data_IF_453644554750
#
_entry.id   IF_453644554750
#
_cell.length_a   1.000
_cell.length_b   1.000
_cell.length_c   1.000
_cell.angle_alpha   90.00
_cell.angle_beta   90.00
_cell.angle_gamma   90.00
#
_symmetry.space_group_name_H-M   'P 1'
#
loop_
_entity.id
_entity.type
_entity.pdbx_description
1 polymer ?
#
# COMPACT_ATOMS: atom_id res chain seq x y z
N UNK A 1 22.26 -10.53 39.86
CA UNK A 1 21.77 -8.73 39.29
C UNK A 1 22.51 -7.92 40.21
N UNK A 2 23.54 -7.92 41.36
CA UNK A 2 23.72 -7.48 42.06
C UNK A 2 25.39 -6.54 41.39
N UNK A 3 25.70 -7.31 40.41
CA UNK A 3 26.83 -6.75 39.80
C UNK A 3 27.08 -5.92 38.47
N UNK A 4 25.28 -5.72 38.18
CA UNK A 4 25.01 -4.53 37.39
C UNK A 4 24.09 -3.58 37.67
N UNK A 5 24.02 -2.59 38.22
CA UNK A 5 23.17 -1.58 39.03
C UNK A 5 22.90 -0.74 37.67
N UNK A 6 23.15 -0.31 36.82
CA UNK A 6 23.03 0.12 35.69
C UNK A 6 21.48 -0.27 35.17
N UNK A 7 21.52 -1.52 34.95
CA UNK A 7 20.39 -2.73 34.24
C UNK A 7 19.51 -2.59 35.16
N UNK A 8 19.67 -3.07 36.52
CA UNK A 8 18.62 -3.30 37.28
C UNK A 8 17.58 -1.30 37.30
N UNK A 9 18.18 -0.44 37.65
CA UNK A 9 17.85 0.71 37.38
C UNK A 9 17.27 0.72 36.37
N UNK A 10 17.92 0.78 34.96
CA UNK A 10 17.13 0.93 33.48
C UNK A 10 15.56 0.04 33.53
N UNK A 11 15.62 -1.24 33.95
CA UNK A 11 14.22 -2.24 34.05
C UNK A 11 13.37 -1.71 34.97
N UNK A 12 13.99 -1.00 36.59
CA UNK A 12 13.08 -0.75 37.22
C UNK A 12 12.20 0.30 36.73
N UNK A 13 12.91 1.70 36.06
CA UNK A 13 12.70 2.66 35.55
C UNK A 13 11.50 2.28 34.02
N UNK A 14 11.58 1.55 33.48
CA UNK A 14 10.92 0.69 32.67
C UNK A 14 9.53 0.11 32.86
N UNK A 15 9.53 -0.41 34.43
CA UNK A 15 8.76 -1.15 35.10
C UNK A 15 7.33 -0.09 35.78
N UNK A 16 8.00 1.21 35.95
CA UNK A 16 7.19 2.07 36.42
C UNK A 16 6.75 2.92 35.45
N UNK A 17 7.23 2.97 33.87
CA UNK A 17 6.43 3.83 32.77
C UNK A 17 5.28 3.12 32.58
N UNK A 18 3.89 3.75 32.61
CA UNK A 18 2.50 3.73 32.31
C UNK A 18 3.23 3.40 30.67
N UNK A 19 2.05 2.11 30.48
CA UNK A 19 1.87 1.41 29.30
C UNK A 19 0.49 1.72 28.27
N UNK A 20 0.71 3.35 28.31
CA UNK A 20 -0.30 4.03 27.42
C UNK A 20 -0.50 3.34 26.20
N UNK A 21 0.63 3.37 24.83
CA UNK A 21 0.58 2.78 23.59
C UNK A 21 -0.44 1.43 23.78
N UNK A 22 0.48 0.44 24.75
CA UNK A 22 0.03 -0.94 24.72
C UNK A 22 -1.31 -0.79 24.86
N UNK A 23 -1.96 -0.04 26.24
CA UNK A 23 -3.13 -0.35 26.53
C UNK A 23 -4.17 0.70 25.23
N UNK A 24 -4.01 1.54 24.36
CA UNK A 24 -4.36 2.11 22.96
C UNK A 24 -4.52 1.06 22.27
N UNK A 25 -3.58 0.12 21.90
CA UNK A 25 -3.20 -0.97 21.23
C UNK A 25 -4.66 -2.32 21.49
N UNK A 26 -4.20 -2.44 22.79
CA UNK A 26 -5.01 -3.36 23.42
C UNK A 26 -6.42 -3.28 23.46
N UNK A 27 -6.74 -1.92 23.74
CA UNK A 27 -8.66 -1.39 23.45
C UNK A 27 -8.87 -1.02 22.03
N UNK A 28 -8.39 -0.99 21.25
CA UNK A 28 -8.58 -1.20 19.53
C UNK A 28 -8.64 -2.47 19.48
N UNK A 29 -7.67 -3.42 19.70
CA UNK A 29 -7.57 -5.13 19.37
C UNK A 29 -9.33 -5.60 19.84
N UNK A 30 -9.56 -4.97 20.95
CA UNK A 30 -10.77 -5.77 21.91
C UNK A 30 -12.38 -4.82 20.87
N UNK A 31 -11.85 -3.71 20.86
CA UNK A 31 -13.08 -3.20 19.75
C UNK A 31 -13.32 -3.60 18.27
N UNK A 32 -12.73 -4.39 17.83
CA UNK A 32 -12.37 -4.64 16.24
C UNK A 32 -12.72 -5.83 16.90
N UNK A 33 -12.34 -7.12 17.67
CA UNK A 33 -12.74 -8.31 17.81
C UNK A 33 -14.46 -8.65 18.12
N UNK A 34 -14.90 -7.12 19.36
CA UNK A 34 -16.13 -7.76 19.69
C UNK A 34 -17.08 -7.16 18.08
N UNK A 35 -16.92 -6.17 17.47
CA UNK A 35 -17.31 -6.10 16.10
C UNK A 35 -17.50 -6.54 15.18
N UNK A 36 -16.06 -7.47 14.68
CA UNK A 36 -16.17 -8.89 14.11
C UNK A 36 -16.92 -10.16 14.73
N UNK A 37 -17.24 -10.28 15.75
CA UNK A 37 -18.25 -10.81 16.63
C UNK A 37 -19.71 -10.99 16.17
N UNK A 38 -20.18 -9.21 16.36
CA UNK A 38 -21.28 -8.34 16.65
C UNK A 38 -21.61 -9.46 14.74
N UNK A 39 -20.95 -8.82 13.78
CA UNK A 39 -21.63 -9.69 12.75
C UNK A 39 -22.21 -11.11 12.37
N UNK A 40 -21.76 -12.07 13.93
CA UNK A 40 -22.90 -13.44 13.19
C UNK A 40 -21.25 -14.45 12.44
N UNK A 41 -20.50 -13.86 12.09
CA UNK A 41 -19.54 -14.28 11.62
C UNK A 41 -19.05 -15.84 12.50
N UNK A 42 -18.31 -16.94 11.58
CA UNK A 42 -16.94 -17.33 12.40
C UNK A 42 -15.74 -16.42 12.49
N UNK A 43 -15.55 -15.65 13.74
CA UNK A 43 -14.36 -15.11 14.29
C UNK A 43 -13.42 -16.20 14.77
N UNK A 44 -11.55 -16.02 13.90
CA UNK A 44 -10.88 -16.77 14.84
C UNK A 44 -10.01 -15.69 15.23
N UNK A 45 -8.83 -15.99 16.62
CA UNK A 45 -7.84 -14.58 16.54
C UNK A 45 -6.73 -16.10 17.20
N UNK A 46 -5.40 -15.19 16.30
CA UNK A 46 -4.34 -15.90 16.76
C UNK A 46 -3.10 -14.67 17.33
N UNK A 47 -1.66 -15.09 18.34
CA UNK A 47 -1.46 -14.29 18.53
C UNK A 47 0.09 -14.16 17.60
N UNK A 48 0.57 -13.42 17.55
CA UNK A 48 1.77 -13.04 16.95
C UNK A 48 2.88 -14.21 17.35
N UNK A 49 2.97 -14.66 18.44
CA UNK A 49 3.43 -15.55 18.85
C UNK A 49 3.19 -16.91 18.27
N UNK A 50 2.41 -17.63 18.03
CA UNK A 50 1.39 -18.30 17.27
C UNK A 50 2.10 -18.65 15.39
N UNK A 51 1.33 -17.25 15.08
CA UNK A 51 2.02 -16.63 13.76
C UNK A 51 3.20 -17.39 13.58
N UNK A 52 3.98 -16.70 14.25
CA UNK A 52 5.57 -16.59 13.90
C UNK A 52 6.43 -18.72 14.07
N UNK A 53 5.32 -19.26 15.41
CA UNK A 53 5.54 -20.51 15.54
C UNK A 53 4.91 -21.33 14.32
N UNK A 54 3.89 -21.42 13.68
CA UNK A 54 2.99 -21.48 12.56
C UNK A 54 4.42 -21.98 11.62
N UNK A 55 4.44 -20.46 11.07
CA UNK A 55 5.57 -19.81 10.07
C UNK A 55 6.83 -20.85 10.41
N UNK A 56 7.32 -20.67 11.12
CA UNK A 56 8.56 -21.15 11.46
C UNK A 56 8.46 -22.74 11.44
N UNK A 57 7.79 -23.56 12.19
CA UNK A 57 7.35 -24.64 11.90
C UNK A 57 7.59 -25.68 10.44
N UNK A 58 7.13 -24.94 9.78
CA UNK A 58 6.95 -25.01 8.03
C UNK A 58 8.12 -24.28 7.46
N UNK A 59 9.06 -24.38 7.99
CA UNK A 59 9.60 -23.54 7.47
C UNK A 59 10.04 -22.21 6.31
N UNK A 60 9.06 -21.62 6.38
CA UNK A 60 8.74 -20.05 5.86
C UNK A 60 9.22 -18.90 6.04
N UNK A 61 9.53 -18.38 5.36
CA UNK A 61 10.35 -17.37 5.16
C UNK A 61 9.06 -15.93 5.60
N UNK A 62 10.07 -15.01 6.17
CA UNK A 62 9.15 -13.82 6.99
C UNK A 62 8.60 -12.79 5.90
N UNK A 63 7.24 -13.07 5.44
CA UNK A 63 6.73 -11.98 4.45
C UNK A 63 5.09 -11.75 5.32
N UNK A 64 4.31 -10.48 4.85
CA UNK A 64 3.54 -9.77 5.22
C UNK A 64 2.34 -11.31 5.25
N UNK A 65 2.27 -11.77 3.55
CA UNK A 65 1.39 -12.53 3.07
C UNK A 65 1.42 -14.16 3.96
N UNK A 66 2.68 -14.23 4.01
CA UNK A 66 2.86 -15.86 4.94
C UNK A 66 2.57 -15.44 6.47
N UNK A 67 2.59 -14.84 7.15
CA UNK A 67 2.48 -14.27 8.43
C UNK A 67 0.99 -14.17 7.97
N UNK A 68 0.27 -13.11 7.42
CA UNK A 68 -1.42 -13.45 7.45
C UNK A 68 -1.73 -14.81 7.36
N UNK A 69 -1.41 -15.76 6.30
CA UNK A 69 -1.99 -16.83 5.84
C UNK A 69 -1.34 -18.20 7.17
N UNK A 70 -0.72 -17.59 8.44
CA UNK A 70 -0.05 -18.35 9.36
C UNK A 70 -1.24 -17.97 10.82
N UNK A 71 -2.20 -16.86 10.22
CA UNK A 71 -2.53 -16.64 11.81
C UNK A 71 -3.80 -17.82 12.30
N UNK A 72 -4.03 -17.94 13.75
CA UNK A 72 -4.81 -18.89 13.91
C UNK A 72 -4.49 -19.89 14.01
N UNK A 73 -5.05 -21.43 14.03
CA UNK A 73 -4.97 -22.60 14.16
C UNK A 73 -4.75 -22.92 12.59
N UNK A 74 -3.30 -23.11 12.37
CA UNK A 74 -3.08 -23.72 11.03
C UNK A 74 -1.90 -24.84 10.94
N UNK A 75 -2.31 -25.84 10.66
CA UNK A 75 -1.58 -27.12 10.80
C UNK A 75 -0.45 -27.40 9.39
N UNK A 76 -0.55 -27.12 7.81
CA UNK A 76 0.32 -27.12 7.07
C UNK A 76 -0.20 -26.13 6.17
N UNK A 77 0.03 -25.20 5.47
CA UNK A 77 -0.21 -24.37 3.92
C UNK A 77 0.50 -25.19 3.21
N UNK A 78 0.01 -24.94 1.97
CA UNK A 78 0.07 -25.37 1.11
C UNK A 78 0.62 -24.26 0.37
N UNK A 79 1.48 -23.73 -0.19
CA UNK A 79 1.73 -22.60 -1.53
C UNK A 79 1.95 -23.29 -2.65
N UNK A 80 0.88 -22.58 -3.41
CA UNK A 80 0.65 -22.24 -4.72
C UNK A 80 1.38 -21.38 -6.04
N UNK A 81 1.42 -20.53 -5.00
CA UNK A 81 1.92 -19.19 -5.33
C UNK A 81 3.19 -18.58 -4.69
N UNK A 82 4.24 -18.75 -6.01
CA UNK A 82 5.14 -17.79 -5.26
C UNK A 82 5.68 -16.63 -5.37
N UNK A 83 4.72 -15.55 -6.13
CA UNK A 83 4.90 -14.19 -6.67
C UNK A 83 3.18 -13.47 -6.21
N UNK A 84 3.35 -12.66 -5.00
CA UNK A 84 1.83 -12.26 -5.22
C UNK A 84 1.82 -11.09 -5.57
N UNK A 85 0.88 -10.53 -6.03
CA UNK A 85 0.48 -9.32 -6.67
C UNK A 85 0.63 -8.16 -5.59
N UNK A 86 1.52 -7.61 -5.56
CA UNK A 86 1.57 -6.32 -4.67
C UNK A 86 0.63 -5.38 -5.23
N UNK A 87 0.29 -5.19 -4.26
CA UNK A 87 -1.21 -3.73 -4.31
C UNK A 87 -0.79 -2.70 -3.68
N UNK A 88 -0.59 -1.25 -3.79
CA UNK A 88 -0.75 -0.16 -2.83
C UNK A 88 -2.11 0.34 -3.30
N UNK A 89 -3.21 0.69 -2.03
CA UNK A 89 -3.91 1.50 -2.11
C UNK A 89 -3.36 3.16 -2.43
N UNK A 90 -3.85 3.72 -3.53
CA UNK A 90 -3.41 5.17 -4.03
C UNK A 90 -4.79 5.85 -3.91
N UNK A 91 -6.30 5.61 -3.59
CA UNK A 91 -7.52 6.20 -3.56
C UNK A 91 -8.39 6.87 -4.91
N UNK A 92 -9.00 7.45 -4.97
CA UNK A 92 -9.79 7.67 -5.80
C UNK A 92 -9.21 9.24 -6.22
N UNK A 93 -8.17 9.53 -5.71
CA UNK A 93 -7.88 11.38 -5.93
C UNK A 93 -8.07 11.80 -5.07
N UNK A 94 -7.75 13.39 -4.86
CA UNK A 94 -8.05 14.50 -3.91
C UNK A 94 -9.18 15.39 -4.67
N UNK A 95 -9.82 15.82 -3.57
CA UNK A 95 -11.40 16.77 -3.51
C UNK A 95 -10.46 18.00 -3.36
N UNK A 96 -9.34 17.92 -3.13
CA UNK A 96 -8.57 19.88 -3.16
C UNK A 96 -8.68 20.31 -4.89
N UNK A 97 -9.43 21.22 -4.72
CA UNK A 97 -9.43 21.90 -6.30
C UNK A 97 -8.73 23.54 -6.15
N UNK A 98 -8.12 23.65 -4.99
CA UNK A 98 -6.94 24.51 -5.45
C UNK A 98 -5.54 24.36 -4.85
N UNK A 99 -4.76 24.27 -5.00
CA UNK A 99 -3.36 24.47 -4.49
C UNK A 99 -3.15 25.59 -3.87
N UNK A 100 -2.83 24.88 -2.65
CA UNK A 100 -2.20 26.69 -1.61
C UNK A 100 -0.95 26.72 -1.57
N UNK A 101 -0.03 27.81 -1.77
CA UNK A 101 1.65 27.91 -0.74
C UNK A 101 1.49 27.49 0.77
N UNK A 102 3.20 27.90 1.19
CA UNK A 102 2.63 27.10 2.31
C UNK A 102 2.23 28.08 3.52
N UNK A 103 2.10 29.05 3.02
CA UNK A 103 0.54 29.89 4.26
C UNK A 103 -0.87 29.66 3.75
N UNK A 104 -1.22 28.72 2.71
CA UNK A 104 -2.50 28.70 2.68
C UNK A 104 -3.67 29.31 1.86
N UNK A 105 -3.03 30.27 0.86
CA UNK A 105 -3.06 31.19 0.08
C UNK A 105 -3.39 30.67 -1.51
N UNK A 106 -4.27 30.42 -2.13
CA UNK A 106 -4.37 29.84 -3.08
C UNK A 106 -3.45 30.44 -4.72
N UNK A 107 -2.61 29.24 -5.34
CA UNK A 107 -2.10 29.45 -6.28
C UNK A 107 -1.92 28.62 -7.43
N UNK A 108 -3.10 27.93 -7.54
CA UNK A 108 -3.51 27.40 -8.57
C UNK A 108 -4.77 26.36 -8.67
N UNK A 109 -5.68 26.65 -9.57
CA UNK A 109 -6.75 25.47 -9.23
C UNK A 109 -6.94 24.52 -10.48
N UNK A 110 -6.94 23.59 -9.84
CA UNK A 110 -7.32 22.08 -10.41
C UNK A 110 -8.33 22.13 -11.41
N UNK A 111 -7.99 21.98 -12.72
CA UNK A 111 -9.26 21.38 -13.56
C UNK A 111 -10.13 19.90 -12.83
N UNK A 112 -11.27 20.44 -12.83
CA UNK A 112 -12.40 19.17 -12.85
C UNK A 112 -12.63 18.15 -13.43
N UNK A 113 -12.30 18.20 -14.67
CA UNK A 113 -12.41 16.90 -16.00
C UNK A 113 -11.23 16.05 -15.32
N UNK A 114 -11.73 14.77 -15.54
CA UNK A 114 -11.15 13.43 -14.52
C UNK A 114 -10.99 12.83 -16.19
N UNK A 115 -10.99 12.93 -17.05
CA UNK A 115 -10.75 12.82 -18.41
C UNK A 115 -9.88 13.33 -19.81
N UNK A 116 -9.13 12.69 -20.08
CA UNK A 116 -8.62 13.63 -20.67
C UNK A 116 -7.77 12.69 -21.92
N UNK A 117 -8.74 12.85 -23.56
CA UNK A 117 -8.38 12.15 -24.51
C UNK A 117 -8.71 11.00 -24.56
N UNK A 118 -10.02 10.33 -23.74
CA UNK A 118 -10.26 9.37 -22.81
C UNK A 118 -9.82 8.38 -22.04
N UNK A 119 -8.38 8.84 -21.24
CA UNK A 119 -7.91 8.36 -20.75
C UNK A 119 -7.69 9.17 -19.05
N UNK A 120 -7.82 8.60 -17.78
CA UNK A 120 -7.74 9.29 -16.88
C UNK A 120 -6.17 8.86 -15.61
N UNK A 121 -6.16 10.20 -14.87
CA UNK A 121 -5.17 10.15 -13.89
C UNK A 121 -4.98 8.97 -13.16
N UNK A 122 -4.17 8.00 -13.07
CA UNK A 122 -4.12 6.76 -12.96
C UNK A 122 -4.90 5.01 -12.99
N UNK A 123 -4.86 5.85 -14.82
CA UNK A 123 -5.09 4.00 -15.27
C UNK A 123 -3.56 3.93 -15.44
N UNK A 124 -3.53 2.45 -16.19
CA UNK A 124 -2.40 1.78 -16.44
C UNK A 124 -2.73 1.53 -18.24
N UNK A 125 -1.27 1.85 -18.46
CA UNK A 125 -1.10 1.63 -20.07
C UNK A 125 -0.39 0.72 -20.79
N UNK A 126 -0.38 0.70 -21.97
CA UNK A 126 1.10 0.10 -22.72
C UNK A 126 0.98 1.38 -24.01
N UNK A 127 2.06 1.77 -24.30
CA UNK A 127 2.17 3.34 -24.78
C UNK A 127 3.67 2.25 -25.93
N UNK A 128 3.34 2.31 -27.05
CA UNK A 128 4.09 2.13 -27.96
C UNK A 128 4.26 3.41 -29.11
N UNK A 129 5.81 3.75 -29.09
CA UNK A 129 6.29 4.97 -29.54
C UNK A 129 7.07 4.65 -30.91
N UNK A 130 6.74 4.58 -31.97
CA UNK A 130 7.54 4.16 -33.04
C UNK A 130 7.94 5.64 -33.78
N UNK A 131 8.45 6.88 -33.51
CA UNK A 131 9.00 8.10 -33.86
C UNK A 131 9.42 8.74 -32.74
N UNK A 132 10.61 9.64 -33.06
CA UNK A 132 11.30 10.34 -32.43
C UNK A 132 11.63 10.25 -31.11
N UNK A 133 12.17 11.15 -30.13
CA UNK A 133 13.19 10.86 -29.78
C UNK A 133 12.73 9.88 -28.20
N UNK A 134 11.11 9.26 -28.12
CA UNK A 134 11.40 8.33 -26.83
C UNK A 134 10.90 7.21 -27.45
N UNK A 135 11.55 6.56 -28.70
CA UNK A 135 10.91 5.02 -29.34
C UNK A 135 10.93 3.96 -28.08
N UNK A 136 9.99 3.43 -27.72
CA UNK A 136 10.37 2.20 -26.83
C UNK A 136 8.85 1.69 -26.81
N UNK A 137 8.70 0.92 -25.83
CA UNK A 137 7.28 0.26 -25.27
C UNK A 137 7.33 0.49 -23.81
N UNK A 138 6.48 1.62 -23.56
CA UNK A 138 6.50 1.84 -21.93
C UNK A 138 4.82 1.34 -21.44
N UNK A 139 5.57 0.64 -20.10
CA UNK A 139 4.33 -0.25 -19.72
C UNK A 139 3.73 0.79 -18.14
N UNK A 140 2.99 1.29 -18.00
CA UNK A 140 3.13 2.16 -16.27
C UNK A 140 1.53 2.53 -16.25
N UNK A 141 1.32 3.25 -15.03
CA UNK A 141 0.45 4.22 -14.95
C UNK A 141 0.42 5.61 -14.95
N UNK A 142 -0.46 6.28 -15.95
CA UNK A 142 -0.69 7.42 -16.25
C UNK A 142 -0.76 8.47 -15.61
N UNK A 143 -0.43 9.45 -16.09
CA UNK A 143 -0.73 10.77 -15.49
C UNK A 143 -0.90 11.86 -16.49
N UNK A 144 -2.52 11.92 -17.04
CA UNK A 144 -3.24 12.51 -18.12
C UNK A 144 -2.77 13.96 -17.93
N UNK A 145 -2.82 14.63 -19.02
CA UNK A 145 -2.75 16.17 -19.18
C UNK A 145 -3.78 16.59 -20.57
N UNK A 146 -4.26 17.70 -20.34
CA UNK A 146 -4.79 18.29 -21.25
C UNK A 146 -4.80 18.27 -22.53
N UNK A 147 -3.12 18.77 -22.69
CA UNK A 147 -2.54 18.73 -24.04
C UNK A 147 -2.67 17.35 -24.73
N UNK A 148 -2.83 16.50 -24.08
CA UNK A 148 -3.00 14.79 -24.70
C UNK A 148 -1.32 14.39 -24.66
N UNK A 149 -0.54 14.70 -24.21
CA UNK A 149 0.63 14.19 -23.87
C UNK A 149 0.99 13.82 -22.19
N UNK A 150 1.14 12.61 -21.67
CA UNK A 150 0.64 11.98 -20.70
C UNK A 150 2.68 11.46 -19.93
N UNK A 151 2.44 11.59 -18.94
CA UNK A 151 3.43 10.90 -18.12
C UNK A 151 3.38 9.68 -17.96
N UNK A 152 3.85 8.67 -18.06
CA UNK A 152 3.79 7.23 -17.87
C UNK A 152 4.98 6.71 -16.72
N UNK A 153 4.20 6.69 -15.36
CA UNK A 153 5.00 5.90 -14.23
C UNK A 153 5.48 4.72 -14.87
N UNK A 154 6.59 4.14 -15.12
CA UNK A 154 7.11 2.97 -15.07
C UNK A 154 8.11 2.10 -13.98
N UNK A 155 8.88 0.92 -14.22
CA UNK A 155 9.22 0.36 -13.04
C UNK A 155 10.63 0.71 -12.95
N UNK A 156 11.13 1.29 -14.57
CA UNK A 156 12.79 1.98 -15.21
C UNK A 156 12.21 3.71 -14.29
N UNK A 157 11.59 3.93 -14.40
CA UNK A 157 11.29 5.70 -13.72
C UNK A 157 10.20 6.50 -14.52
N UNK A 158 10.16 7.57 -14.71
CA UNK A 158 9.20 8.89 -14.88
C UNK A 158 9.36 8.96 -16.10
N UNK A 159 8.26 8.45 -17.63
CA UNK A 159 8.96 8.60 -18.79
C UNK A 159 7.75 9.30 -19.16
N UNK A 160 8.07 10.92 -19.35
CA UNK A 160 7.47 12.25 -19.73
C UNK A 160 6.93 12.71 -21.04
N UNK A 161 5.95 13.15 -21.03
CA UNK A 161 5.36 13.74 -22.53
C UNK A 161 5.30 12.61 -23.81
N UNK A 162 4.51 11.47 -23.48
CA UNK A 162 4.16 10.16 -24.16
C UNK A 162 2.89 11.09 -24.68
N UNK A 163 2.41 10.82 -26.28
CA UNK A 163 1.37 10.95 -26.85
C UNK A 163 0.32 10.07 -26.94
N UNK A 164 -1.30 10.41 -26.13
CA UNK A 164 -1.85 9.74 -25.99
C UNK A 164 -2.12 8.92 -26.68
N UNK A 165 -2.15 9.14 -28.37
CA UNK A 165 -2.34 8.38 -29.28
C UNK A 165 -1.38 6.94 -29.76
N UNK A 166 -0.07 6.82 -28.77
CA UNK A 166 0.54 5.76 -28.40
C UNK A 166 -0.09 4.89 -27.12
N UNK A 167 -0.98 5.36 -26.46
CA UNK A 167 -1.57 4.66 -24.85
C UNK A 167 -2.67 3.76 -25.83
N UNK A 168 -2.63 2.24 -25.24
CA UNK A 168 -3.42 1.37 -25.03
C UNK A 168 -3.87 1.12 -23.34
N UNK A 169 -5.03 1.20 -23.43
CA UNK A 169 -5.53 0.70 -21.89
C UNK A 169 -5.23 -1.28 -21.37
N UNK A 170 -4.44 -0.82 -20.66
CA UNK A 170 -3.90 -2.03 -19.70
C UNK A 170 -5.16 -2.47 -19.00
N UNK A 171 -5.33 -1.59 -17.58
CA UNK A 171 -6.24 -1.28 -16.21
C UNK A 171 -6.69 -0.24 -16.16
N UNK A 172 -7.75 -0.31 -16.34
CA UNK A 172 -8.81 1.58 -15.34
C UNK A 172 -8.73 1.23 -14.18
N UNK A 173 -8.14 2.49 -13.56
CA UNK A 173 -8.76 3.49 -12.21
C UNK A 173 -9.05 2.70 -11.77
N UNK A 174 -8.87 1.84 -10.13
CA UNK A 174 -9.72 1.34 -9.86
C UNK A 174 -9.28 1.47 -8.09
N UNK A 175 -8.67 2.49 -8.08
CA UNK A 175 -7.72 3.19 -6.85
C UNK A 175 -6.73 2.31 -6.28
N UNK A 176 -6.26 1.33 -7.03
CA UNK A 176 -5.04 0.75 -6.48
C UNK A 176 -3.94 0.69 -7.58
N UNK A 177 -2.35 0.73 -7.38
CA UNK A 177 -1.40 0.49 -7.56
C UNK A 177 -1.15 -0.56 -7.56
N UNK A 178 -0.24 -1.01 -8.90
CA UNK A 178 -0.10 -2.69 -8.76
C UNK A 178 1.46 -2.56 -9.08
N UNK A 179 2.12 -3.10 -8.30
CA UNK A 179 3.88 -3.37 -8.85
C UNK A 179 3.75 -4.56 -9.73
N UNK A 180 4.49 -3.91 -10.69
CA UNK A 180 4.67 -5.01 -12.03
C UNK A 180 6.14 -5.13 -11.44
#
# INVERSE_FOLDING_TARGET
>A
MSKKPSILRRILSQAKRPLADAASVNTTRWKLYHDLKSTGLPVEVGSGGLTKFNRCSQNLPKTHWLDAANVGKVETLIIEVTNPLIITAKGHGTRQLCRTNKYGFPTRHCSRIKFHKGFQTGDIVRAVVTKGKKIGTYIGRVATRKSGFFNISTKSGLVQGISHKYCQFIHRKDGYAYTT
#
